data_IF_683247893578
#
_entry.id   IF_683247893578
#
_cell.length_a   1.000
_cell.length_b   1.000
_cell.length_c   1.000
_cell.angle_alpha   90.00
_cell.angle_beta   90.00
_cell.angle_gamma   90.00
#
_symmetry.space_group_name_H-M   'P 1'
#
loop_
_entity.id
_entity.type
_entity.pdbx_description
1 polymer ?
#
# COMPACT_ATOMS: atom_id res chain seq x y z
N UNK A 1 16.35 -0.48 3.72
CA UNK A 1 15.27 -0.64 3.52
C UNK A 1 14.10 -0.34 4.26
N UNK A 2 13.18 0.15 4.57
CA UNK A 2 12.24 0.58 5.36
C UNK A 2 11.57 -1.30 5.71
N UNK A 3 10.78 -1.64 6.65
CA UNK A 3 9.83 -2.26 7.27
C UNK A 3 8.94 -2.26 5.46
N UNK A 4 8.08 -1.01 6.19
CA UNK A 4 6.85 -0.56 5.36
C UNK A 4 6.98 -0.84 3.74
N UNK A 5 8.50 -0.56 2.85
CA UNK A 5 8.29 -0.93 1.72
C UNK A 5 8.14 -2.49 1.41
N UNK A 6 8.78 -3.45 2.66
CA UNK A 6 8.86 -4.64 2.08
C UNK A 6 6.94 -5.33 1.87
N UNK A 7 6.24 -4.74 3.10
CA UNK A 7 4.93 -5.18 3.12
C UNK A 7 4.52 -4.81 2.27
N UNK A 8 4.35 -3.69 1.65
CA UNK A 8 3.69 -3.34 0.82
C UNK A 8 4.41 -3.54 -0.49
N UNK A 9 5.40 -4.30 -1.12
CA UNK A 9 5.74 -5.15 -2.02
C UNK A 9 5.36 -6.14 -2.02
N UNK A 10 5.10 -6.97 -0.72
CA UNK A 10 4.57 -8.15 -0.52
C UNK A 10 3.00 -8.40 -1.36
N UNK A 11 2.35 -7.11 -0.79
CA UNK A 11 1.02 -6.66 -0.44
C UNK A 11 0.37 -6.85 -1.85
N UNK A 12 1.34 -5.95 -3.01
CA UNK A 12 1.28 -5.84 -4.67
C UNK A 12 1.49 -7.08 -5.29
N UNK A 13 2.57 -7.85 -4.55
CA UNK A 13 2.90 -8.71 -5.39
C UNK A 13 2.06 -10.03 -5.41
N UNK A 14 0.97 -10.40 -4.19
CA UNK A 14 0.27 -11.18 -3.84
C UNK A 14 -0.98 -11.21 -4.25
N UNK A 15 -1.49 -9.92 -4.58
CA UNK A 15 -2.85 -8.94 -5.60
C UNK A 15 -2.73 -8.84 -6.78
N UNK A 16 -0.89 -8.72 -7.60
CA UNK A 16 -0.96 -7.90 -8.89
C UNK A 16 -1.94 -8.86 -9.94
N UNK A 17 -1.88 -10.47 -9.81
CA UNK A 17 -2.52 -11.60 -10.86
C UNK A 17 -4.08 -11.30 -10.58
N UNK A 18 -4.32 -10.86 -9.86
CA UNK A 18 -6.03 -10.13 -9.49
C UNK A 18 -6.42 -9.31 -10.42
N UNK A 19 -5.93 -7.43 -9.78
CA UNK A 19 -5.57 -6.73 -10.44
C UNK A 19 -5.10 -6.75 -12.37
N UNK A 20 -4.80 -7.59 -12.53
CA UNK A 20 -4.34 -7.73 -14.05
C UNK A 20 -5.80 -8.30 -14.62
N UNK A 21 -6.08 -9.07 -13.57
CA UNK A 21 -7.52 -10.26 -14.78
C UNK A 21 -8.34 -9.45 -14.71
N UNK A 22 -8.60 -8.26 -13.74
CA UNK A 22 -10.05 -7.01 -14.08
C UNK A 22 -9.88 -6.58 -14.99
N UNK A 23 -8.89 -6.07 -15.83
CA UNK A 23 -8.03 -5.53 -16.91
C UNK A 23 -8.48 -6.18 -18.77
N UNK A 24 -8.74 -5.45 -19.10
CA UNK A 24 -9.05 -6.20 -20.42
C UNK A 24 -8.05 -6.02 -21.59
N UNK A 25 -7.07 -5.43 -21.71
CA UNK A 25 -6.18 -5.28 -22.44
C UNK A 25 -4.57 -5.39 -21.54
N UNK A 26 -3.56 -6.36 -21.75
CA UNK A 26 -2.20 -6.39 -21.58
C UNK A 26 -1.50 -5.33 -21.80
N UNK A 27 -1.64 -4.37 -22.79
CA UNK A 27 -0.86 -3.32 -22.71
C UNK A 27 -1.16 -2.54 -21.56
N UNK A 28 -2.70 -2.70 -21.28
CA UNK A 28 -3.36 -1.48 -19.84
C UNK A 28 -2.87 -1.98 -18.59
N UNK A 29 -2.38 -3.48 -18.60
CA UNK A 29 -1.89 -4.54 -17.23
C UNK A 29 -0.51 -3.98 -17.39
N UNK A 30 -0.05 -3.94 -18.47
CA UNK A 30 1.33 -3.79 -18.31
C UNK A 30 1.54 -1.77 -17.67
N UNK A 31 0.53 -0.94 -17.86
CA UNK A 31 0.47 0.41 -17.18
C UNK A 31 0.57 0.63 -15.84
N UNK A 32 -1.16 -0.13 -15.57
CA UNK A 32 -1.44 0.11 -14.20
C UNK A 32 -1.31 -0.79 -12.99
N UNK A 33 -1.13 -2.10 -13.71
CA UNK A 33 -0.31 -3.37 -12.40
C UNK A 33 0.76 -4.13 -13.35
N UNK A 34 1.89 -3.18 -13.58
CA UNK A 34 2.90 -3.89 -14.25
C UNK A 34 3.34 -5.30 -13.22
N UNK A 35 3.71 -6.08 -13.38
CA UNK A 35 4.81 -7.25 -13.08
C UNK A 35 5.91 -6.52 -12.72
N UNK A 36 6.62 -6.65 -11.38
CA UNK A 36 7.53 -5.97 -10.80
C UNK A 36 8.63 -7.06 -10.26
N UNK A 37 9.41 -7.35 -10.00
CA UNK A 37 10.15 -8.03 -9.06
C UNK A 37 11.41 -7.91 -7.94
N UNK A 38 11.21 -6.13 -8.14
CA UNK A 38 11.55 -5.09 -6.97
C UNK A 38 11.30 -3.98 -6.62
N UNK A 39 11.63 -3.49 -5.28
CA UNK A 39 11.28 -2.16 -4.51
C UNK A 39 11.24 -1.24 -4.96
N UNK A 40 12.49 -1.08 -6.39
CA UNK A 40 12.90 0.12 -6.74
C UNK A 40 11.32 0.15 -8.09
N UNK A 41 11.05 -0.73 -8.59
CA UNK A 41 9.62 -0.86 -9.26
C UNK A 41 8.54 -0.09 -8.58
N UNK A 42 8.50 -0.35 -7.05
CA UNK A 42 7.38 0.37 -6.03
C UNK A 42 7.34 1.96 -6.21
N UNK A 43 8.40 2.35 -6.60
CA UNK A 43 8.56 3.72 -6.23
C UNK A 43 7.77 4.62 -7.83
N UNK A 44 7.47 3.70 -8.54
CA UNK A 44 7.10 4.62 -9.73
C UNK A 44 5.19 4.26 -9.25
N UNK A 45 5.02 3.52 -8.40
CA UNK A 45 3.40 2.82 -9.03
C UNK A 45 3.02 3.41 -7.23
N UNK A 46 3.19 3.93 -6.46
CA UNK A 46 2.80 3.81 -4.94
C UNK A 46 3.58 5.45 -4.54
N UNK A 47 2.56 6.35 -4.36
CA UNK A 47 2.94 7.63 -3.84
C UNK A 47 2.45 8.06 -2.45
N UNK A 48 3.26 8.13 -1.50
CA UNK A 48 2.63 8.99 -0.36
C UNK A 48 1.71 9.95 -0.36
N UNK A 49 0.41 10.42 0.36
CA UNK A 49 -0.50 11.19 0.32
C UNK A 49 0.22 12.08 1.37
N UNK A 50 -0.71 11.16 2.42
CA UNK A 50 -1.13 11.72 3.66
C UNK A 50 -0.56 10.81 5.32
N UNK A 51 -0.11 11.59 6.37
CA UNK A 51 0.07 10.79 7.00
C UNK A 51 -0.54 10.95 8.35
N UNK A 52 -1.19 10.16 8.87
CA UNK A 52 -2.41 10.33 10.42
C UNK A 52 -1.62 9.81 11.34
N UNK A 53 -1.34 10.80 11.87
CA UNK A 53 -1.15 10.48 13.90
C UNK A 53 -2.42 10.63 15.11
N UNK A 54 -2.55 9.68 15.28
CA UNK A 54 -3.49 9.29 16.35
C UNK A 54 -2.71 9.48 17.57
N UNK A 55 -3.99 10.16 18.34
CA UNK A 55 -3.57 10.40 19.72
C UNK A 55 -3.72 8.59 20.61
N UNK A 56 -2.62 8.93 21.13
CA UNK A 56 -2.63 7.87 22.27
C UNK A 56 -4.00 7.74 23.16
N UNK A 57 -4.53 6.01 23.00
CA UNK A 57 -5.77 5.89 23.56
C UNK A 57 -5.27 5.50 25.16
N UNK A 58 -6.33 4.96 26.06
CA UNK A 58 -6.20 3.98 27.15
C UNK A 58 -5.54 2.76 26.96
N UNK A 59 -5.42 1.99 26.04
CA UNK A 59 -4.09 0.83 25.52
C UNK A 59 -3.11 1.47 25.28
N UNK A 60 -3.07 2.73 25.47
CA UNK A 60 -0.92 2.95 25.25
C UNK A 60 -0.62 3.03 23.97
N UNK A 61 -0.76 2.05 23.33
CA UNK A 61 -0.65 1.99 21.71
C UNK A 61 -0.36 3.18 21.29
N UNK A 62 1.00 3.25 20.46
CA UNK A 62 1.05 4.66 19.35
C UNK A 62 1.07 4.00 18.36
N UNK A 63 -0.12 5.25 17.35
CA UNK A 63 -0.54 4.41 16.18
C UNK A 63 -0.43 5.97 14.98
N UNK A 64 0.42 5.62 13.78
CA UNK A 64 0.42 5.98 12.46
C UNK A 64 -0.40 5.34 11.70
N UNK A 65 -0.54 6.02 10.43
CA UNK A 65 -1.55 4.97 9.07
C UNK A 65 -0.80 6.40 8.31
N UNK A 66 -0.30 5.82 7.10
CA UNK A 66 0.19 6.51 6.31
C UNK A 66 -0.89 6.13 4.72
N UNK A 67 -1.47 6.81 4.55
CA UNK A 67 -2.22 6.89 3.24
C UNK A 67 -1.35 7.22 1.45
N UNK A 68 -2.00 6.23 0.85
CA UNK A 68 -0.60 6.43 -0.74
C UNK A 68 -1.89 6.31 -2.26
N UNK A 69 -1.66 7.16 -3.00
CA UNK A 69 -2.02 6.74 -3.79
C UNK A 69 -1.42 5.48 -4.83
N UNK A 70 -2.22 4.47 -5.38
CA UNK A 70 -1.78 3.78 -6.00
C UNK A 70 -1.91 4.00 -7.96
N UNK A 71 -1.36 3.04 -8.86
CA UNK A 71 -1.31 2.52 -10.03
C UNK A 71 -2.79 1.80 -10.34
N UNK A 72 -2.83 0.51 -9.56
CA UNK A 72 -3.29 -0.12 -9.52
C UNK A 72 -5.27 -0.18 -8.68
N UNK A 73 -5.31 0.66 -8.12
CA UNK A 73 -6.34 1.10 -7.60
C UNK A 73 -6.89 2.12 -7.04
N UNK A 74 -6.85 3.08 -8.08
CA UNK A 74 -7.00 5.09 -8.03
C UNK A 74 -8.61 5.48 -7.11
N UNK A 75 -9.23 4.37 -7.20
CA UNK A 75 -10.45 4.64 -6.20
C UNK A 75 -10.29 4.66 -4.60
N UNK A 76 -9.60 3.30 -4.50
CA UNK A 76 -9.94 2.99 -2.71
C UNK A 76 -8.15 3.49 -2.03
N UNK A 77 -7.13 3.53 -2.85
CA UNK A 77 -5.75 3.86 -2.74
C UNK A 77 -5.38 2.77 -2.09
N UNK A 78 -4.07 3.12 -0.81
CA UNK A 78 -3.41 1.79 -0.15
C UNK A 78 -3.35 2.85 1.20
N UNK A 79 -3.62 1.78 2.07
CA UNK A 79 -3.62 2.11 3.68
C UNK A 79 -2.09 1.38 4.00
N UNK A 80 -1.07 2.11 4.99
CA UNK A 80 -0.12 1.35 6.48
C UNK A 80 -0.48 1.83 7.42
N UNK A 81 -0.82 0.64 7.75
CA UNK A 81 -1.37 1.03 9.95
C UNK A 81 -0.24 0.30 10.53
N UNK A 82 0.86 1.51 11.32
CA UNK A 82 1.37 1.13 12.22
C UNK A 82 1.21 1.45 13.65
N UNK A 83 1.40 0.00 14.29
CA UNK A 83 1.63 0.72 15.80
C UNK A 83 2.51 -0.10 16.71
N UNK A 84 3.01 1.17 17.34
CA UNK A 84 4.38 0.90 18.20
C UNK A 84 5.34 0.22 17.41
N UNK A 85 5.77 1.63 16.26
CA UNK A 85 6.83 1.46 15.75
C UNK A 85 6.56 0.39 14.52
N UNK A 86 5.85 -0.49 14.42
CA UNK A 86 6.05 -1.80 13.70
C UNK A 86 4.60 -1.24 12.46
N UNK A 87 4.48 -2.26 11.26
CA UNK A 87 3.69 -2.21 10.53
C UNK A 87 3.31 -3.64 10.79
N UNK A 88 1.43 -3.17 11.17
CA UNK A 88 0.53 -4.23 11.72
C UNK A 88 -0.16 -4.74 10.06
N UNK A 89 -0.23 -3.35 9.80
CA UNK A 89 -1.29 -4.21 8.24
C UNK A 89 -0.86 -2.99 7.02
N UNK A 90 -1.23 -3.87 5.98
CA UNK A 90 -1.03 -3.03 4.53
C UNK A 90 -2.07 -3.38 3.63
N UNK A 91 -3.02 -2.53 3.24
CA UNK A 91 -4.67 -2.68 2.70
C UNK A 91 -5.22 -1.59 2.15
N UNK A 92 -6.42 -1.71 2.05
CA UNK A 92 -7.00 -0.22 1.64
C UNK A 92 -6.95 0.25 2.46
N UNK A 93 -7.46 1.96 2.01
CA UNK A 93 -6.85 3.47 2.79
C UNK A 93 -7.79 3.07 3.98
N UNK A 94 -9.11 2.43 4.67
CA UNK A 94 -9.98 2.61 5.61
C UNK A 94 -9.46 2.03 6.56
N UNK A 95 -7.68 0.70 6.92
CA UNK A 95 -7.52 0.60 7.71
C UNK A 95 -6.89 1.47 8.61
N UNK A 96 -6.13 2.52 8.41
CA UNK A 96 -5.94 3.38 9.10
C UNK A 96 -6.80 4.14 9.83
N UNK A 97 -8.04 3.99 9.78
CA UNK A 97 -9.12 5.13 10.33
C UNK A 97 -9.87 4.37 11.83
#
# INVERSE_FOLDING_TARGET
MSEAEKEVFEYYSENVDEYREMLEDESQANKVAPKIDSLTGLTELVKPTELIVRRVRKNGKRRLGLLCDVSWDIEDGLGIKIEDEVVEEVGYQDIVL
#
